data_IF_471634905080
#
_entry.id   IF_471634905080
#
_cell.length_a   1.000
_cell.length_b   1.000
_cell.length_c   1.000
_cell.angle_alpha   90.00
_cell.angle_beta   90.00
_cell.angle_gamma   90.00
#
_symmetry.space_group_name_H-M   'P 1'
#
loop_
_entity.id
_entity.type
_entity.pdbx_description
1 polymer ?
#
# COMPACT_ATOMS: atom_id res chain seq x y z
N UNK A 1 7.97 25.29 68.43
CA UNK A 1 8.20 24.28 67.71
C UNK A 1 6.96 24.60 66.38
N UNK A 2 8.17 25.15 65.02
CA UNK A 2 7.79 25.68 63.94
C UNK A 2 7.21 24.93 62.89
N UNK A 3 5.89 24.77 62.67
CA UNK A 3 5.24 24.30 61.46
C UNK A 3 5.38 24.57 60.04
N UNK A 4 6.17 23.82 59.66
CA UNK A 4 6.87 23.94 58.13
C UNK A 4 5.89 23.17 57.35
N UNK A 5 4.95 24.30 56.71
CA UNK A 5 4.27 23.81 55.79
C UNK A 5 5.07 23.87 54.61
N UNK A 6 4.85 22.29 54.16
CA UNK A 6 5.39 22.13 52.77
C UNK A 6 4.31 23.37 51.53
N UNK A 7 4.80 23.93 51.70
CA UNK A 7 4.34 24.74 49.84
C UNK A 7 4.23 23.52 49.20
N UNK A 8 3.24 22.82 48.58
CA UNK A 8 3.31 22.59 47.03
C UNK A 8 3.72 23.19 46.01
N UNK A 9 4.94 22.81 45.86
CA UNK A 9 5.00 23.74 44.39
C UNK A 9 4.44 23.33 43.00
N UNK A 10 3.27 24.18 43.29
CA UNK A 10 2.46 24.27 41.77
C UNK A 10 3.47 23.79 40.69
N UNK A 11 3.39 22.88 39.85
CA UNK A 11 3.89 22.80 38.78
C UNK A 11 3.64 23.90 37.65
N UNK A 12 4.86 24.47 37.49
CA UNK A 12 5.25 25.58 36.86
C UNK A 12 4.35 25.47 35.35
N UNK A 13 3.61 25.75 35.00
CA UNK A 13 2.95 25.94 33.88
C UNK A 13 3.97 26.15 32.35
N UNK A 14 4.47 25.09 31.82
CA UNK A 14 5.19 25.54 30.52
C UNK A 14 4.47 25.83 29.79
N UNK A 15 5.20 27.10 28.82
CA UNK A 15 4.53 27.88 27.64
C UNK A 15 4.19 27.34 26.64
N UNK A 16 2.76 27.52 25.71
CA UNK A 16 2.47 26.69 24.60
C UNK A 16 3.54 26.13 23.77
N UNK A 17 4.26 27.34 23.73
CA UNK A 17 5.02 27.74 22.98
C UNK A 17 6.29 27.08 22.97
N UNK A 18 7.00 26.42 24.51
CA UNK A 18 8.29 25.85 24.91
C UNK A 18 7.47 24.62 24.66
N UNK A 19 6.09 24.17 25.18
CA UNK A 19 5.91 22.72 24.75
C UNK A 19 5.73 22.15 23.61
N UNK A 20 5.46 23.17 22.43
CA UNK A 20 5.34 22.73 21.16
C UNK A 20 7.02 22.32 20.07
N UNK A 21 7.70 23.80 20.69
CA UNK A 21 9.22 23.34 20.64
C UNK A 21 9.67 22.08 21.19
N UNK A 22 9.18 21.22 22.50
CA UNK A 22 10.33 20.25 22.80
C UNK A 22 9.36 19.16 22.14
N UNK A 23 7.75 18.59 21.97
CA UNK A 23 7.71 17.81 21.73
C UNK A 23 7.72 17.63 19.84
N UNK A 24 8.20 18.98 19.39
CA UNK A 24 8.31 18.87 17.42
C UNK A 24 10.01 17.90 17.54
N UNK A 25 10.35 18.27 18.93
CA UNK A 25 11.64 17.28 18.49
C UNK A 25 12.08 16.02 18.99
N UNK A 26 11.00 15.38 19.62
CA UNK A 26 10.69 14.24 19.89
C UNK A 26 11.09 12.81 18.51
N UNK A 27 11.52 11.69 19.11
CA UNK A 27 11.43 10.67 18.11
C UNK A 27 9.60 10.42 16.65
N UNK A 28 10.10 10.29 15.98
CA UNK A 28 8.66 10.45 15.32
C UNK A 28 8.31 8.84 15.53
N UNK A 29 8.27 8.36 16.70
CA UNK A 29 7.55 6.71 16.78
C UNK A 29 6.61 6.58 17.12
N UNK A 30 5.61 5.93 16.48
CA UNK A 30 3.96 6.13 16.93
C UNK A 30 3.51 6.08 18.21
N UNK A 31 4.38 5.70 19.16
CA UNK A 31 4.01 5.22 21.00
C UNK A 31 4.71 6.60 21.43
N UNK A 32 5.33 7.86 21.39
CA UNK A 32 5.42 8.75 22.24
C UNK A 32 5.00 9.82 21.93
N UNK A 33 4.20 10.16 20.99
CA UNK A 33 3.13 11.36 20.94
C UNK A 33 1.91 11.03 21.57
N UNK A 34 1.88 9.44 21.48
CA UNK A 34 0.42 8.54 21.88
C UNK A 34 0.90 8.60 23.47
N UNK A 35 1.57 7.95 23.98
CA UNK A 35 2.30 8.20 25.47
C UNK A 35 2.47 9.88 26.22
N UNK A 36 2.62 10.65 25.63
CA UNK A 36 2.08 11.76 25.42
C UNK A 36 1.14 12.44 25.93
N UNK A 37 0.43 12.27 25.13
CA UNK A 37 -1.46 12.54 24.66
C UNK A 37 -2.09 12.03 26.00
N UNK A 38 -1.50 10.78 26.52
CA UNK A 38 -2.54 10.23 27.94
C UNK A 38 -1.75 10.82 29.22
N UNK A 39 -0.94 11.71 29.58
CA UNK A 39 -0.29 11.92 30.44
C UNK A 39 -1.40 13.12 31.80
N UNK A 40 -2.26 14.06 30.76
CA UNK A 40 -2.96 15.00 30.82
C UNK A 40 -4.00 15.23 29.97
N UNK A 41 -4.88 16.13 30.10
CA UNK A 41 -6.16 16.54 29.55
C UNK A 41 -5.56 17.70 28.37
N UNK A 42 -4.50 18.15 28.98
CA UNK A 42 -3.82 19.96 28.27
C UNK A 42 -2.92 19.69 27.27
N UNK A 43 -1.99 18.34 27.60
CA UNK A 43 -1.43 17.38 26.50
C UNK A 43 -1.62 16.65 25.71
N UNK A 44 -3.10 16.37 26.11
CA UNK A 44 -3.73 15.23 24.68
C UNK A 44 -4.70 16.38 24.20
N UNK A 45 -5.13 17.41 24.16
CA UNK A 45 -5.62 18.52 23.53
C UNK A 45 -4.34 19.25 22.72
N UNK A 46 -3.33 19.37 23.36
CA UNK A 46 -2.49 20.03 22.82
C UNK A 46 -1.77 19.18 21.84
N UNK A 47 -1.33 18.12 21.43
CA UNK A 47 -0.95 16.88 20.53
C UNK A 47 -2.25 16.79 19.73
N UNK A 48 -3.21 16.79 19.98
CA UNK A 48 -4.58 17.14 18.79
C UNK A 48 -5.12 18.12 18.02
N UNK A 49 -3.65 18.75 18.00
CA UNK A 49 -3.87 20.44 17.62
C UNK A 49 -3.13 20.50 16.14
N UNK A 50 -3.90 21.10 15.32
CA UNK A 50 -3.17 21.22 13.96
C UNK A 50 -2.06 21.60 13.74
N UNK A 51 -1.87 22.39 14.60
CA UNK A 51 -0.73 23.48 14.63
C UNK A 51 0.40 22.39 14.79
N UNK A 52 0.44 22.08 15.65
CA UNK A 52 1.47 20.77 16.54
C UNK A 52 1.94 19.64 15.34
N UNK A 53 0.84 19.18 15.23
CA UNK A 53 1.14 17.96 13.60
C UNK A 53 1.49 18.69 12.78
N UNK A 54 1.34 20.31 12.32
CA UNK A 54 2.14 20.38 10.89
C UNK A 54 3.13 20.93 11.23
N UNK A 55 3.66 21.75 12.34
CA UNK A 55 5.21 21.80 12.74
C UNK A 55 5.80 20.37 13.01
N UNK A 56 5.50 19.31 13.66
CA UNK A 56 6.22 18.04 13.75
C UNK A 56 6.49 16.92 12.64
N UNK A 57 5.54 17.37 11.65
CA UNK A 57 5.80 16.86 10.35
C UNK A 57 6.48 17.53 9.14
N UNK A 58 6.16 18.94 9.37
CA UNK A 58 7.74 19.86 8.69
C UNK A 58 8.85 19.78 9.43
N UNK A 59 8.89 19.09 10.75
CA UNK A 59 10.07 18.86 10.97
C UNK A 59 10.46 17.16 10.58
N UNK A 60 10.23 15.97 10.76
CA UNK A 60 10.17 15.43 10.73
C UNK A 60 10.34 14.46 9.13
N UNK A 61 9.89 15.14 8.39
CA UNK A 61 9.73 14.88 7.13
C UNK A 61 11.01 15.37 5.92
N UNK A 62 11.81 16.16 6.87
CA UNK A 62 12.72 16.52 5.55
C UNK A 62 14.08 15.71 6.33
N UNK A 63 14.17 15.02 7.46
CA UNK A 63 15.38 14.27 8.20
C UNK A 63 15.19 12.47 8.18
N UNK A 64 13.90 12.16 8.05
CA UNK A 64 13.42 10.82 8.48
C UNK A 64 11.84 10.20 7.17
N UNK A 65 12.09 9.45 6.98
CA UNK A 65 11.36 8.59 6.07
C UNK A 65 9.99 8.14 7.09
N UNK A 66 8.41 8.65 6.63
CA UNK A 66 8.08 8.02 8.01
C UNK A 66 7.86 6.32 8.26
N UNK A 67 7.21 6.26 9.79
CA UNK A 67 7.93 4.36 10.15
C UNK A 67 6.68 4.03 9.52
N UNK A 68 6.72 2.98 9.19
CA UNK A 68 5.83 1.54 8.66
C UNK A 68 5.38 1.14 10.10
N UNK A 69 3.90 1.49 10.30
CA UNK A 69 2.79 1.58 11.16
C UNK A 69 2.24 -0.29 11.37
N UNK A 70 2.07 -0.87 9.83
CA UNK A 70 1.49 -1.93 9.97
C UNK A 70 0.89 -2.25 8.23
N UNK A 71 0.10 -3.04 7.82
CA UNK A 71 -0.21 -3.44 6.76
C UNK A 71 -1.58 -3.77 6.77
N UNK A 72 -2.32 -3.25 5.56
CA UNK A 72 -3.64 -3.07 5.32
C UNK A 72 -3.47 -4.58 4.39
N UNK A 73 -4.68 -5.00 4.61
CA UNK A 73 -4.80 -6.53 4.23
C UNK A 73 -6.78 -6.38 3.61
N UNK A 74 -6.80 -7.88 2.92
CA UNK A 74 -7.99 -8.34 2.28
C UNK A 74 -9.11 -9.25 3.13
N UNK A 75 -8.10 -9.69 3.48
CA UNK A 75 -8.81 -10.69 4.56
C UNK A 75 -10.50 -10.47 5.41
N UNK A 76 -11.22 -10.93 5.05
CA UNK A 76 -12.64 -10.62 5.54
C UNK A 76 -12.79 -11.47 6.99
N UNK A 77 -11.76 -12.46 7.21
CA UNK A 77 -12.23 -13.05 8.15
C UNK A 77 -11.57 -13.09 9.56
N UNK A 78 -11.22 -12.19 8.78
CA UNK A 78 -10.11 -11.13 10.36
C UNK A 78 -10.99 -10.41 11.31
N UNK A 79 -10.68 -10.02 12.58
CA UNK A 79 -11.60 -8.88 13.23
C UNK A 79 -11.17 -7.59 12.65
N UNK A 80 -10.48 -7.30 12.08
CA UNK A 80 -9.95 -6.05 11.54
C UNK A 80 -9.26 -5.71 10.41
N UNK A 81 -9.06 -4.85 9.48
CA UNK A 81 -8.28 -4.98 7.75
C UNK A 81 -6.94 -4.30 8.23
N UNK A 82 -6.42 -4.74 9.30
CA UNK A 82 -4.81 -4.01 9.27
C UNK A 82 -4.19 -4.70 10.51
N UNK A 83 -3.10 -5.05 10.11
CA UNK A 83 -2.05 -5.96 11.14
C UNK A 83 -0.51 -5.02 11.56
N UNK A 84 -0.83 -4.79 12.73
CA UNK A 84 0.16 -3.24 13.25
C UNK A 84 1.47 -4.56 13.06
N UNK A 85 2.49 -3.31 13.05
CA UNK A 85 3.62 -4.11 13.33
C UNK A 85 4.21 -4.01 14.62
N UNK A 86 4.96 -4.78 15.20
CA UNK A 86 5.58 -4.96 16.57
C UNK A 86 5.75 -6.73 16.98
N UNK A 87 6.21 -6.83 18.18
CA UNK A 87 6.19 -8.56 18.51
C UNK A 87 4.69 -8.88 19.25
N UNK A 88 4.88 -10.60 18.53
CA UNK A 88 3.62 -10.75 19.08
C UNK A 88 2.72 -10.87 20.50
N UNK A 89 3.99 -10.75 21.01
CA UNK A 89 3.56 -10.27 23.09
C UNK A 89 2.37 -8.85 22.32
N UNK A 90 1.16 -9.33 22.63
CA UNK A 90 0.29 -8.30 22.27
C UNK A 90 0.56 -6.90 23.31
N UNK A 91 0.98 -7.03 24.17
CA UNK A 91 1.40 -5.85 25.23
C UNK A 91 2.54 -4.89 24.61
N UNK A 92 2.81 -5.10 23.82
CA UNK A 92 4.39 -3.86 23.46
C UNK A 92 3.63 -2.54 23.10
N UNK A 93 4.27 -1.88 24.25
CA UNK A 93 3.43 -0.20 24.26
C UNK A 93 3.46 0.45 22.83
N UNK A 94 4.45 0.25 22.14
CA UNK A 94 5.19 0.29 20.89
C UNK A 94 4.12 0.64 19.64
N UNK A 95 3.37 -0.71 19.70
CA UNK A 95 2.16 -0.94 19.03
C UNK A 95 1.47 -0.02 18.47
N UNK A 96 0.64 0.41 17.28
CA UNK A 96 -0.56 1.31 17.17
C UNK A 96 -1.54 -0.11 17.52
N UNK A 97 -2.45 0.69 17.79
CA UNK A 97 -4.02 -0.31 18.42
C UNK A 97 -4.75 -0.40 16.85
N UNK A 98 -4.88 -1.73 16.47
CA UNK A 98 -5.48 -2.52 15.04
C UNK A 98 -6.62 -1.64 14.90
N UNK A 99 -7.81 -1.58 15.84
CA UNK A 99 -8.92 -0.92 15.95
C UNK A 99 -8.81 0.62 15.36
N UNK A 100 -7.78 1.66 15.57
CA UNK A 100 -7.92 3.44 14.57
C UNK A 100 -7.77 3.05 13.60
N UNK A 101 -7.13 2.13 13.05
CA UNK A 101 -6.92 1.34 11.51
C UNK A 101 -7.69 0.32 11.10
N UNK A 102 -8.79 0.52 11.28
CA UNK A 102 -9.83 -0.73 11.16
C UNK A 102 -10.98 0.29 10.24
N UNK A 103 -11.09 -0.06 8.45
CA UNK A 103 -11.61 0.81 7.98
C UNK A 103 -13.87 0.78 8.38
N UNK A 104 -14.15 1.53 8.28
CA UNK A 104 -15.66 1.59 8.63
C UNK A 104 -16.74 1.07 7.41
N UNK A 105 -16.14 0.78 6.73
CA UNK A 105 -16.81 1.39 5.20
C UNK A 105 -16.48 -0.37 4.43
N UNK A 106 -17.90 -1.11 5.54
CA UNK A 106 -17.95 -2.62 4.96
C UNK A 106 -18.21 -3.35 3.86
N UNK A 107 -17.21 -3.75 3.82
CA UNK A 107 -17.54 -4.41 2.41
C UNK A 107 -15.83 -3.98 1.03
N UNK A 108 -15.36 -2.19 1.60
CA UNK A 108 -14.77 -1.99 0.99
C UNK A 108 -13.50 -2.09 1.11
N UNK A 109 -12.84 -2.38 -0.36
CA UNK A 109 -11.58 -3.26 -0.64
C UNK A 109 -10.40 -2.15 -0.71
N UNK A 110 -9.46 -2.29 -0.06
CA UNK A 110 -8.32 -1.56 0.11
C UNK A 110 -7.72 -2.03 -1.23
N UNK A 111 -7.03 -0.85 -1.72
CA UNK A 111 -6.74 -0.93 -3.15
C UNK A 111 -5.17 -0.08 -3.63
N UNK A 112 -5.10 1.03 -2.71
CA UNK A 112 -3.33 1.52 -2.31
C UNK A 112 -3.36 2.09 -1.04
N UNK A 113 -2.12 2.44 -0.73
CA UNK A 113 -1.52 2.92 0.43
C UNK A 113 -0.29 3.82 0.46
N UNK A 114 -0.37 5.07 0.01
CA UNK A 114 0.80 5.72 0.16
C UNK A 114 0.84 6.92 0.94
N UNK A 115 1.33 8.06 0.96
CA UNK A 115 1.73 9.08 1.90
C UNK A 115 0.76 9.47 2.95
N UNK A 116 0.81 8.31 3.70
CA UNK A 116 0.25 8.22 4.99
C UNK A 116 -1.79 8.70 4.27
N UNK A 117 -2.14 8.10 3.44
CA UNK A 117 -3.43 7.61 2.90
C UNK A 117 -3.46 6.46 2.43
N UNK A 118 -4.83 5.91 2.67
CA UNK A 118 -5.17 4.52 2.64
C UNK A 118 -6.43 4.79 1.29
N UNK A 119 -7.20 4.06 -0.14
CA UNK A 119 -7.77 4.49 -1.29
C UNK A 119 -8.04 2.91 -0.83
N UNK A 120 -9.82 3.01 -0.91
CA UNK A 120 -10.57 2.35 -0.67
C UNK A 120 -11.49 2.26 -2.23
N UNK A 121 -11.58 1.43 -2.63
CA UNK A 121 -12.93 1.17 -3.84
C UNK A 121 -14.08 0.16 -2.98
N UNK A 122 -15.18 0.82 -3.35
CA UNK A 122 -16.65 0.11 -3.12
C UNK A 122 -16.70 -1.36 -3.57
N UNK A 123 -17.52 -1.81 -3.00
CA UNK A 123 -18.28 -3.22 -3.55
C UNK A 123 -18.59 -3.21 -4.92
N UNK A 124 -19.40 -2.00 -5.55
CA UNK A 124 -19.87 -1.61 -6.69
C UNK A 124 -18.63 -1.04 -7.64
N UNK A 125 -17.65 -1.15 -7.59
CA UNK A 125 -16.36 -0.24 -7.48
C UNK A 125 -16.56 1.35 -8.66
N UNK A 126 -17.59 2.12 -7.77
CA UNK A 126 -18.27 3.35 -8.77
C UNK A 126 -17.58 4.13 -7.81
N UNK A 127 -17.42 4.02 -6.28
CA UNK A 127 -16.48 4.94 -5.73
C UNK A 127 -15.47 4.37 -5.28
N UNK A 128 -14.65 5.60 -4.67
CA UNK A 128 -13.58 5.27 -4.06
C UNK A 128 -13.33 6.79 -2.51
N UNK A 129 -12.79 5.95 -1.23
CA UNK A 129 -12.40 6.58 -0.12
C UNK A 129 -11.19 6.82 -0.30
N UNK A 130 -10.93 8.05 -0.18
CA UNK A 130 -9.70 8.35 0.39
C UNK A 130 -9.33 8.51 1.85
N UNK A 131 -8.80 7.96 2.80
CA UNK A 131 -8.84 7.91 4.30
C UNK A 131 -7.52 8.29 4.37
N UNK A 132 -7.33 9.39 5.14
CA UNK A 132 -6.14 9.07 6.29
C UNK A 132 -6.31 9.02 7.86
N UNK A 133 -6.45 7.85 8.13
CA UNK A 133 -6.60 7.33 9.94
C UNK A 133 -5.87 7.99 10.65
N UNK A 134 -4.34 8.51 10.39
CA UNK A 134 -3.87 9.39 11.36
C UNK A 134 -4.54 10.79 11.86
N UNK A 135 -5.34 11.28 10.87
CA UNK A 135 -5.68 12.79 10.50
C UNK A 135 -7.41 12.09 10.92
N UNK A 136 -7.89 10.91 10.86
CA UNK A 136 -9.28 10.84 10.88
C UNK A 136 -10.04 11.22 9.91
N UNK A 137 -9.38 11.88 8.67
CA UNK A 137 -10.13 12.74 7.34
C UNK A 137 -10.69 11.80 6.37
N UNK A 138 -11.65 11.65 5.91
CA UNK A 138 -12.46 10.86 5.27
C UNK A 138 -12.58 11.66 3.67
N UNK A 139 -12.43 11.74 2.53
CA UNK A 139 -12.91 12.26 1.21
C UNK A 139 -13.28 11.05 0.51
N UNK A 140 -14.81 11.10 0.26
CA UNK A 140 -15.34 9.93 -0.63
C UNK A 140 -15.81 10.71 -2.14
N UNK A 141 -15.04 9.84 -3.04
CA UNK A 141 -15.18 10.60 -4.80
C UNK A 141 -15.66 9.33 -5.24
N UNK A 142 -17.14 9.86 -6.13
CA UNK A 142 -17.41 8.72 -7.09
C UNK A 142 -16.61 8.68 -8.48
N UNK A 143 -16.53 7.56 -9.27
CA UNK A 143 -15.69 7.27 -10.67
C UNK A 143 -16.07 8.04 -11.49
N UNK A 144 -15.22 8.15 -12.43
CA UNK A 144 -15.42 9.44 -13.26
C UNK A 144 -16.69 9.07 -14.40
N UNK A 145 -17.14 10.36 -14.55
CA UNK A 145 -18.74 10.42 -15.17
C UNK A 145 -19.08 9.45 -16.31
N UNK A 146 -18.00 8.80 -16.91
CA UNK A 146 -18.37 8.59 -18.50
C UNK A 146 -18.23 6.56 -17.86
N UNK A 147 -17.57 6.49 -16.79
CA UNK A 147 -17.76 4.38 -15.79
C UNK A 147 -19.65 4.39 -15.25
N UNK A 148 -19.71 6.11 -14.68
CA UNK A 148 -21.10 5.92 -13.87
C UNK A 148 -22.14 6.26 -15.33
N UNK A 149 -21.99 6.67 -15.83
CA UNK A 149 -23.00 6.16 -17.36
C UNK A 149 -23.11 4.56 -18.02
N UNK A 150 -21.55 4.10 -18.19
CA UNK A 150 -21.69 2.63 -18.21
C UNK A 150 -21.93 1.49 -17.14
N UNK A 151 -22.23 2.08 -16.38
CA UNK A 151 -22.61 1.29 -15.71
C UNK A 151 -24.34 1.11 -15.28
N UNK A 152 -25.04 2.11 -15.65
CA UNK A 152 -26.02 2.88 -15.24
C UNK A 152 -26.68 1.70 -16.68
N UNK A 153 -25.78 2.18 -17.89
CA UNK A 153 -26.66 1.44 -19.20
C UNK A 153 -26.01 -0.12 -19.15
N UNK A 154 -25.77 -0.80 -17.83
CA UNK A 154 -25.57 -1.75 -18.38
C UNK A 154 -26.47 -3.23 -18.14
N UNK A 155 -27.03 -3.59 -18.53
CA UNK A 155 -27.44 -5.12 -18.02
C UNK A 155 -26.34 -6.30 -18.63
N UNK A 156 -25.67 -6.00 -19.10
CA UNK A 156 -24.81 -6.97 -19.66
C UNK A 156 -22.88 -6.62 -19.49
N UNK A 157 -22.64 -5.15 -19.16
CA UNK A 157 -21.39 -4.84 -19.15
C UNK A 157 -20.61 -4.93 -17.97
N UNK A 158 -21.40 -5.79 -17.16
CA UNK A 158 -21.03 -5.47 -15.37
C UNK A 158 -19.64 -5.80 -15.32
N UNK A 159 -19.18 -7.36 -16.26
CA UNK A 159 -17.68 -7.74 -16.73
C UNK A 159 -16.44 -6.72 -16.80
N UNK A 160 -17.13 -6.21 -17.53
CA UNK A 160 -16.09 -4.51 -17.72
C UNK A 160 -15.69 -3.91 -16.85
N UNK A 161 -16.43 -3.38 -16.40
CA UNK A 161 -16.46 -2.89 -14.92
C UNK A 161 -15.83 -3.24 -13.70
N UNK A 162 -15.61 -4.72 -13.45
CA UNK A 162 -14.35 -5.46 -13.01
C UNK A 162 -13.36 -5.08 -13.10
N UNK A 163 -13.12 -4.73 -14.39
CA UNK A 163 -11.19 -5.12 -14.48
C UNK A 163 -11.06 -3.01 -14.67
N UNK A 164 -10.81 -2.91 -13.01
CA UNK A 164 -9.89 -1.26 -13.15
C UNK A 164 -9.11 -1.14 -11.58
N UNK A 165 -8.12 -0.70 -11.23
CA UNK A 165 -7.78 -0.56 -10.25
C UNK A 165 -6.99 0.52 -9.95
N UNK A 166 -7.01 1.46 -9.00
CA UNK A 166 -6.36 2.92 -8.69
C UNK A 166 -5.59 2.93 -7.55
N UNK A 167 -5.05 3.89 -7.92
CA UNK A 167 -3.65 4.27 -6.69
C UNK A 167 -3.80 5.69 -6.20
N UNK A 168 -3.25 6.11 -4.79
CA UNK A 168 -3.26 7.49 -4.83
C UNK A 168 -1.68 7.81 -4.55
N UNK A 169 -1.38 9.33 -5.39
CA UNK A 169 -0.39 9.77 -5.67
C UNK A 169 -0.53 11.16 -4.61
N UNK A 170 0.82 11.58 -4.94
CA UNK A 170 0.91 13.34 -3.98
C UNK A 170 1.98 13.94 -4.61
N UNK A 171 2.22 14.96 -4.44
CA UNK A 171 3.22 15.91 -5.22
C UNK A 171 4.00 16.17 -4.02
N UNK A 172 3.67 16.13 -2.68
CA UNK A 172 4.58 16.04 -1.70
C UNK A 172 4.25 15.04 -0.53
N UNK A 173 4.55 14.05 0.54
CA UNK A 173 4.20 13.80 1.26
C UNK A 173 4.03 13.76 2.58
N UNK A 174 3.44 15.38 2.49
CA UNK A 174 2.36 15.90 3.49
C UNK A 174 0.75 15.97 3.70
N UNK A 175 0.30 15.93 4.83
CA UNK A 175 -0.96 15.87 5.07
C UNK A 175 -1.75 16.60 4.49
N UNK A 176 -1.53 17.97 4.56
CA UNK A 176 -2.49 19.07 4.01
C UNK A 176 -1.92 19.37 2.51
N UNK A 177 -1.10 18.90 1.93
CA UNK A 177 -1.10 18.60 0.11
C UNK A 177 -2.37 18.46 -0.45
N UNK A 178 -2.53 18.76 -1.71
CA UNK A 178 -3.40 18.62 -2.91
C UNK A 178 -2.62 16.62 -3.06
N UNK A 179 -3.58 15.90 -2.98
CA UNK A 179 -3.40 14.76 -4.09
C UNK A 179 -4.11 14.25 -4.86
N UNK A 180 -3.86 13.19 -5.36
CA UNK A 180 -4.28 12.77 -6.93
C UNK A 180 -4.85 11.18 -6.69
N UNK A 181 -5.66 10.92 -7.71
CA UNK A 181 -6.33 9.52 -7.73
C UNK A 181 -6.19 8.95 -9.42
N UNK A 182 -4.83 8.00 -9.47
CA UNK A 182 -4.94 7.86 -10.85
C UNK A 182 -5.92 6.26 -11.23
N UNK A 183 -6.93 6.46 -11.36
CA UNK A 183 -7.87 5.12 -12.57
C UNK A 183 -7.39 4.56 -13.46
N UNK A 184 -7.03 3.50 -13.55
CA UNK A 184 -7.06 2.95 -14.64
C UNK A 184 -8.12 1.61 -14.82
N UNK A 185 -9.34 1.67 -16.11
CA UNK A 185 -10.38 0.94 -16.20
C UNK A 185 -10.27 0.37 -18.00
N UNK A 186 -10.75 -0.46 -18.01
CA UNK A 186 -10.68 -1.08 -19.14
C UNK A 186 -12.58 -1.31 -19.99
N UNK A 187 -12.76 -0.18 -20.08
CA UNK A 187 -14.05 0.18 -20.21
C UNK A 187 -15.23 -0.68 -21.51
N UNK A 188 -14.14 -1.04 -22.69
CA UNK A 188 -13.89 -1.59 -23.90
C UNK A 188 -13.09 -3.06 -24.07
N UNK A 189 -13.43 -4.00 -24.94
CA UNK A 189 -12.15 -5.12 -24.85
C UNK A 189 -10.88 -4.64 -25.66
N UNK A 190 -9.95 -4.44 -25.42
CA UNK A 190 -8.64 -3.99 -25.97
C UNK A 190 -8.57 -2.44 -25.46
N UNK A 191 -9.43 -1.45 -24.87
CA UNK A 191 -9.10 0.09 -24.66
C UNK A 191 -9.10 -0.19 -23.21
N UNK A 192 -8.04 0.35 -22.94
CA UNK A 192 -7.36 1.27 -21.60
C UNK A 192 -7.12 2.32 -21.20
N UNK A 193 -8.37 2.68 -20.64
CA UNK A 193 -8.24 4.45 -20.06
C UNK A 193 -8.05 4.88 -18.90
N UNK A 194 -6.66 5.90 -18.63
CA UNK A 194 -6.34 6.37 -17.22
C UNK A 194 -6.82 7.52 -17.44
N UNK A 195 -7.67 7.57 -16.08
CA UNK A 195 -8.54 9.10 -15.51
C UNK A 195 -7.90 9.31 -14.00
N UNK A 196 -7.54 10.35 -14.23
CA UNK A 196 -6.87 11.25 -13.09
C UNK A 196 -7.92 12.47 -12.42
N UNK A 197 -8.09 11.71 -11.16
CA UNK A 197 -8.74 13.14 -9.77
C UNK A 197 -7.75 13.54 -9.43
N UNK A 198 -8.31 14.98 -9.20
CA UNK A 198 -7.43 16.02 -8.62
C UNK A 198 -8.02 16.76 -7.03
N UNK A 199 -7.85 16.11 -6.26
CA UNK A 199 -8.18 17.36 -5.19
C UNK A 199 -8.80 18.42 -4.34
N UNK A 200 -7.44 19.30 -5.59
CA UNK A 200 -7.76 20.71 -5.72
C UNK A 200 -9.20 21.13 -6.02
N UNK A 201 -8.93 20.36 -7.46
CA UNK A 201 -10.08 21.05 -8.91
C UNK A 201 -11.36 20.02 -8.15
N UNK A 202 -11.25 19.03 -7.34
CA UNK A 202 -12.20 18.18 -7.23
C UNK A 202 -13.29 17.66 -8.45
N UNK A 203 -12.21 17.12 -9.03
CA UNK A 203 -13.05 16.66 -10.67
C UNK A 203 -11.70 15.37 -11.34
N UNK A 204 -12.49 14.79 -11.94
CA UNK A 204 -12.15 13.63 -13.14
C UNK A 204 -11.43 14.17 -14.63
N UNK A 205 -10.54 14.14 -14.63
CA UNK A 205 -10.10 13.87 -16.39
C UNK A 205 -9.64 12.77 -16.95
N UNK A 206 -10.24 12.54 -18.00
CA UNK A 206 -9.01 11.46 -19.23
C UNK A 206 -7.88 11.49 -19.38
N UNK A 207 -6.74 11.14 -18.88
CA UNK A 207 -5.95 11.73 -19.38
C UNK A 207 -4.69 10.68 -20.19
N UNK A 208 -5.41 9.79 -20.42
CA UNK A 208 -4.73 8.62 -21.19
C UNK A 208 -5.26 7.64 -22.02
N UNK A 209 -5.49 7.62 -23.45
CA UNK A 209 -6.56 6.12 -23.64
C UNK A 209 -5.18 5.28 -24.70
N UNK A 210 -5.67 4.14 -24.58
CA UNK A 210 -4.25 2.93 -25.07
C UNK A 210 -5.57 2.32 -25.76
N UNK A 211 -4.69 1.64 -26.94
CA UNK A 211 -5.57 0.58 -27.51
C UNK A 211 -4.90 -0.55 -27.78
N UNK A 212 -5.09 -1.46 -26.79
CA UNK A 212 -4.33 -2.35 -26.21
C UNK A 212 -5.22 -3.70 -26.77
N UNK A 213 -5.62 -3.45 -28.07
CA UNK A 213 -6.71 -4.70 -28.68
C UNK A 213 -5.67 -6.00 -29.09
N UNK A 214 -4.33 -5.90 -29.07
CA UNK A 214 -3.28 -6.90 -29.81
C UNK A 214 -3.74 -7.90 -28.47
N UNK A 215 -4.36 -7.46 -27.04
CA UNK A 215 -4.16 -7.96 -25.92
C UNK A 215 -5.64 -7.99 -25.33
N UNK A 216 -6.33 -7.88 -26.40
CA UNK A 216 -8.01 -7.93 -26.03
C UNK A 216 -8.81 -8.75 -24.58
N UNK A 217 -7.80 -9.71 -24.35
CA UNK A 217 -8.06 -10.58 -23.51
C UNK A 217 -7.15 -10.52 -22.22
N UNK A 218 -6.55 -9.37 -22.06
CA UNK A 218 -5.60 -8.89 -20.55
C UNK A 218 -7.07 -8.24 -19.77
N UNK A 219 -6.98 -8.58 -18.43
CA UNK A 219 -8.12 -7.47 -17.37
C UNK A 219 -6.61 -7.10 -16.63
N UNK A 220 -6.96 -6.03 -15.94
CA UNK A 220 -6.20 -5.36 -14.57
C UNK A 220 -6.60 -6.03 -13.15
N UNK A 221 -5.59 -6.69 -12.93
CA UNK A 221 -5.43 -7.38 -11.68
C UNK A 221 -5.82 -6.19 -10.55
N UNK A 222 -6.43 -7.06 -9.71
CA UNK A 222 -6.46 -6.78 -7.89
C UNK A 222 -5.12 -6.03 -7.30
N UNK A 223 -4.26 -6.71 -7.89
CA UNK A 223 -3.07 -6.78 -7.36
C UNK A 223 -2.32 -5.27 -6.84
N UNK A 224 -1.69 -5.05 -5.94
CA UNK A 224 -1.32 -3.68 -5.34
C UNK A 224 -0.09 -3.48 -6.71
N UNK A 225 -1.30 -1.86 -6.87
CA UNK A 225 0.04 -1.18 -7.61
C UNK A 225 1.24 -0.83 -7.66
N UNK A 226 1.98 -0.93 -8.71
CA UNK A 226 3.73 -0.29 -7.82
C UNK A 226 3.87 0.98 -8.47
N UNK A 227 4.48 1.89 -7.77
CA UNK A 227 5.07 3.13 -7.62
C UNK A 227 6.71 2.93 -7.80
N UNK A 228 7.36 3.23 -9.53
CA UNK A 228 8.78 3.19 -9.37
C UNK A 228 8.98 4.43 -10.27
N UNK A 229 9.81 5.39 -9.28
CA UNK A 229 9.94 7.09 -9.56
C UNK A 229 8.92 7.43 -9.90
N UNK A 230 8.36 8.01 -10.84
CA UNK A 230 7.25 8.68 -11.25
C UNK A 230 6.04 7.67 -12.31
N UNK A 231 6.24 6.68 -12.19
CA UNK A 231 5.66 5.80 -12.89
C UNK A 231 4.95 4.67 -12.21
N UNK A 232 3.22 4.48 -12.11
CA UNK A 232 2.78 3.36 -11.46
C UNK A 232 2.46 2.31 -12.80
N UNK A 233 2.79 1.08 -11.84
CA UNK A 233 2.81 -0.19 -12.55
C UNK A 233 1.55 -1.32 -12.13
N UNK A 234 0.54 -1.44 -13.29
CA UNK A 234 -0.05 -2.77 -12.68
C UNK A 234 0.31 -3.65 -13.54
N UNK A 235 -0.40 -4.97 -12.78
CA UNK A 235 -0.18 -6.28 -12.58
C UNK A 235 -1.55 -6.59 -14.16
N UNK A 236 -1.00 -6.87 -15.52
CA UNK A 236 -2.16 -7.27 -16.11
C UNK A 236 -1.94 -8.71 -16.39
N UNK A 237 -3.40 -9.50 -16.68
CA UNK A 237 -3.57 -10.99 -16.44
C UNK A 237 -4.32 -11.35 -17.45
N UNK A 238 -3.83 -12.44 -18.16
CA UNK A 238 -4.76 -13.01 -19.60
C UNK A 238 -5.98 -13.86 -18.69
N UNK A 239 -6.64 -13.75 -19.52
CA UNK A 239 -8.19 -15.14 -19.10
C UNK A 239 -7.42 -16.35 -19.38
N UNK A 240 -6.46 -16.81 -20.08
CA UNK A 240 -5.94 -18.22 -20.31
C UNK A 240 -4.54 -18.12 -19.92
N UNK A 241 -4.63 -19.21 -18.63
CA UNK A 241 -3.34 -20.00 -18.28
C UNK A 241 -2.55 -20.27 -19.01
N UNK A 242 -2.38 -20.15 -20.43
CA UNK A 242 -1.38 -20.33 -21.37
C UNK A 242 -0.05 -19.17 -22.31
N UNK A 243 -0.64 -17.74 -21.73
CA UNK A 243 -0.71 -16.86 -22.47
C UNK A 243 0.28 -15.82 -21.59
N UNK A 244 1.32 -15.19 -21.83
CA UNK A 244 2.37 -14.25 -21.12
C UNK A 244 1.27 -13.17 -20.83
N UNK A 245 1.33 -12.79 -19.67
CA UNK A 245 0.85 -12.00 -18.77
C UNK A 245 1.68 -10.47 -19.45
N UNK A 246 1.37 -8.94 -18.73
CA UNK A 246 1.77 -8.19 -18.99
C UNK A 246 1.98 -7.06 -17.97
N UNK A 247 2.20 -5.67 -18.06
CA UNK A 247 2.50 -4.88 -17.29
C UNK A 247 2.00 -3.41 -17.54
N UNK A 248 1.24 -2.64 -17.28
CA UNK A 248 0.72 -1.61 -17.64
C UNK A 248 1.53 -0.78 -16.79
N UNK A 249 1.85 0.17 -17.59
CA UNK A 249 2.77 1.26 -17.04
C UNK A 249 1.98 2.51 -17.44
N UNK A 250 1.79 3.70 -16.50
CA UNK A 250 1.44 5.03 -16.67
C UNK A 250 2.47 5.85 -16.45
N UNK A 251 3.23 6.72 -16.90
CA UNK A 251 3.48 8.09 -16.54
C UNK A 251 3.05 9.17 -16.00
N UNK A 252 3.74 9.78 -14.98
CA UNK A 252 2.24 10.92 -14.29
C UNK A 252 3.29 11.83 -14.79
N UNK A 253 4.15 11.69 -15.30
CA UNK A 253 4.60 13.47 -15.55
C UNK A 253 4.23 13.81 -17.28
N UNK A 254 4.12 12.82 -18.50
CA UNK A 254 3.96 12.74 -19.80
C UNK A 254 2.29 12.09 -19.88
N UNK A 255 1.88 11.58 -18.87
CA UNK A 255 0.00 11.09 -18.88
C UNK A 255 0.43 10.28 -20.16
N UNK A 256 1.22 9.65 -19.97
CA UNK A 256 1.40 8.68 -21.15
C UNK A 256 1.41 6.70 -20.59
N UNK A 257 0.37 5.79 -21.63
CA UNK A 257 0.29 4.85 -20.93
C UNK A 257 1.58 3.87 -21.65
N UNK A 258 2.01 2.70 -21.16
CA UNK A 258 3.23 1.83 -21.66
C UNK A 258 2.66 0.50 -21.53
N UNK A 259 2.57 -0.61 -22.66
CA UNK A 259 2.35 -2.03 -22.66
C UNK A 259 3.95 -2.72 -22.57
N UNK A 260 4.23 -3.44 -20.99
CA UNK A 260 5.55 -3.97 -20.85
C UNK A 260 5.39 -5.52 -20.98
N UNK A 261 5.60 -6.44 -22.15
CA UNK A 261 5.60 -7.88 -21.80
C UNK A 261 5.91 -8.24 -20.32
N UNK A 262 5.67 -9.22 -19.84
CA UNK A 262 6.39 -10.08 -18.73
C UNK A 262 7.22 -11.19 -18.96
N UNK A 263 7.99 -11.66 -18.25
CA UNK A 263 9.02 -12.60 -19.36
C UNK A 263 8.31 -13.92 -19.15
N UNK A 264 8.74 -14.15 -20.32
CA UNK A 264 7.89 -15.58 -20.94
C UNK A 264 7.98 -17.00 -20.07
N UNK A 265 8.77 -17.20 -19.32
CA UNK A 265 9.29 -18.28 -18.21
C UNK A 265 8.89 -18.17 -17.48
N UNK A 266 8.08 -17.27 -16.69
CA UNK A 266 7.28 -16.94 -15.28
C UNK A 266 6.50 -18.42 -15.61
N UNK A 267 6.79 -19.19 -14.89
CA UNK A 267 5.57 -20.41 -14.91
C UNK A 267 4.91 -20.23 -13.37
N UNK A 268 3.82 -19.32 -13.11
CA UNK A 268 3.02 -18.75 -12.28
C UNK A 268 1.57 -19.68 -12.75
N UNK A 269 1.16 -20.63 -11.94
CA UNK A 269 0.15 -20.91 -11.94
C UNK A 269 -1.53 -20.49 -11.85
N UNK A 270 -1.71 -19.02 -10.95
CA UNK A 270 -2.26 -18.12 -10.83
C UNK A 270 -2.04 -17.08 -11.74
N UNK A 271 -1.27 -17.23 -12.74
CA UNK A 271 -0.93 -15.70 -13.29
C UNK A 271 -0.98 -14.24 -12.88
N UNK A 272 -1.10 -14.42 -11.57
CA UNK A 272 -0.93 -12.82 -10.55
C UNK A 272 -0.28 -12.82 -9.62
N UNK A 273 0.84 -13.96 -9.34
CA UNK A 273 1.48 -13.91 -8.07
C UNK A 273 3.00 -13.06 -8.60
N UNK A 274 2.56 -12.02 -9.29
CA UNK A 274 4.03 -11.75 -9.64
C UNK A 274 3.80 -9.71 -8.94
N UNK A 275 5.08 -9.15 -8.39
CA UNK A 275 4.79 -7.66 -8.47
C UNK A 275 6.02 -6.99 -8.73
N UNK A 276 5.80 -6.17 -9.32
CA UNK A 276 6.86 -4.78 -9.55
C UNK A 276 7.37 -4.20 -8.31
N UNK A 277 8.77 -3.89 -8.80
CA UNK A 277 9.72 -3.20 -7.85
C UNK A 277 10.88 -2.10 -8.60
N UNK A 278 11.55 -1.36 -7.67
CA UNK A 278 12.79 -1.30 -8.03
C UNK A 278 13.63 -2.05 -7.57
N UNK A 279 14.67 -2.10 -8.40
CA UNK A 279 16.04 -2.68 -7.91
C UNK A 279 17.03 -2.48 -7.33
N UNK A 280 17.43 -3.30 -6.52
CA UNK A 280 18.55 -2.56 -5.45
C UNK A 280 20.17 -1.70 -6.14
N UNK A 281 20.02 -2.21 -7.14
CA UNK A 281 21.81 -2.51 -7.18
C UNK A 281 22.07 -1.18 -8.27
N UNK A 282 21.17 -1.31 -9.81
CA UNK A 282 21.11 -0.38 -10.79
C UNK A 282 19.63 0.65 -10.71
N UNK A 283 19.40 0.58 -9.97
CA UNK A 283 17.53 1.14 -10.06
C UNK A 283 16.96 1.18 -11.22
N UNK A 284 16.79 0.18 -11.80
CA UNK A 284 16.20 -0.07 -13.17
C UNK A 284 14.64 -0.56 -12.20
N UNK A 285 13.77 -1.14 -13.41
CA UNK A 285 12.94 -2.02 -13.24
C UNK A 285 12.84 -3.54 -13.44
N UNK A 286 12.04 -3.85 -11.70
CA UNK A 286 12.17 -5.08 -11.63
C UNK A 286 10.94 -5.92 -11.72
N UNK A 287 11.09 -6.80 -11.32
CA UNK A 287 9.67 -7.83 -11.45
C UNK A 287 10.10 -9.04 -10.12
N UNK A 288 9.17 -8.97 -9.18
CA UNK A 288 9.35 -10.65 -8.09
C UNK A 288 8.12 -11.59 -8.57
N UNK A 289 8.54 -12.65 -9.04
CA UNK A 289 7.41 -13.71 -9.20
C UNK A 289 7.88 -15.23 -7.97
N UNK A 290 6.59 -15.05 -7.70
CA UNK A 290 6.63 -16.50 -7.28
C UNK A 290 6.48 -18.01 -8.29
N UNK A 291 7.35 -18.66 -8.31
CA UNK A 291 7.29 -19.74 -8.90
C UNK A 291 7.27 -21.52 -8.55
N UNK A 292 6.32 -21.89 -8.29
CA UNK A 292 6.22 -22.97 -7.51
C UNK A 292 6.57 -22.45 -5.67
N UNK A 293 7.98 -23.09 -5.46
CA UNK A 293 8.63 -22.54 -4.23
C UNK A 293 9.70 -22.00 -4.12
N UNK A 294 10.00 -21.19 -5.00
CA UNK A 294 11.17 -20.27 -5.56
C UNK A 294 10.50 -18.81 -5.63
N UNK A 295 11.33 -17.81 -5.26
CA UNK A 295 10.99 -16.37 -5.79
C UNK A 295 12.02 -16.16 -6.20
N UNK A 296 11.76 -15.51 -7.88
CA UNK A 296 12.53 -14.98 -8.36
C UNK A 296 12.70 -14.02 -8.93
N UNK A 297 13.87 -12.96 -8.96
CA UNK A 297 14.08 -11.73 -9.53
C UNK A 297 14.12 -11.37 -10.75
N UNK A 298 13.73 -10.84 -11.40
CA UNK A 298 13.52 -10.18 -13.22
C UNK A 298 13.71 -8.96 -13.06
N UNK A 299 15.39 -8.41 -14.13
CA UNK A 299 15.29 -7.50 -14.36
C UNK A 299 15.12 -7.02 -15.70
N UNK A 300 14.48 -6.12 -15.84
CA UNK A 300 14.53 -5.46 -17.46
C UNK A 300 15.65 -4.69 -17.76
N UNK A 301 16.47 -5.26 -18.68
CA UNK A 301 17.79 -4.83 -19.34
C UNK A 301 17.32 -4.13 -20.28
N UNK A 302 16.14 -4.45 -21.40
CA UNK A 302 16.33 -3.54 -22.65
C UNK A 302 14.58 -3.49 -22.54
N UNK A 303 14.24 -2.08 -23.20
CA UNK A 303 12.44 -1.54 -23.66
C UNK A 303 12.85 -0.83 -24.43
N UNK A 304 12.05 -0.99 -25.99
CA UNK A 304 12.15 -0.41 -26.84
C UNK A 304 10.28 -0.08 -27.61
N UNK A 305 9.35 -0.53 -26.54
CA UNK A 305 8.32 -0.06 -26.66
C UNK A 305 7.68 -0.59 -28.27
N UNK A 306 8.10 -2.06 -27.94
CA UNK A 306 7.56 -2.13 -29.53
C UNK A 306 7.27 -3.90 -28.72
N UNK A 307 7.19 -4.43 -27.90
CA UNK A 307 7.02 -5.83 -27.35
C UNK A 307 8.53 -7.05 -27.71
N UNK A 308 9.26 -5.72 -27.31
CA UNK A 308 10.61 -7.04 -27.43
C UNK A 308 11.43 -6.99 -26.10
N UNK A 309 11.14 -6.62 -25.08
CA UNK A 309 11.44 -6.84 -23.87
C UNK A 309 12.05 -7.97 -23.24
N UNK A 310 13.82 -7.48 -22.87
CA UNK A 310 14.93 -8.47 -22.35
C UNK A 310 14.89 -8.20 -21.28
N UNK A 311 14.48 -9.31 -20.23
CA UNK A 311 14.26 -9.57 -19.33
C UNK A 311 15.67 -10.63 -18.70
N UNK A 312 16.37 -10.37 -17.63
CA UNK A 312 17.19 -10.99 -17.35
C UNK A 312 16.79 -11.86 -15.59
N UNK A 313 17.24 -13.12 -15.46
CA UNK A 313 16.93 -13.50 -14.28
C UNK A 313 17.91 -13.49 -13.47
N UNK A 314 18.78 -12.44 -12.58
CA UNK A 314 19.41 -12.30 -11.82
C UNK A 314 20.18 -13.26 -10.44
N UNK A 315 18.66 -12.86 -9.68
CA UNK A 315 18.46 -14.11 -8.67
C UNK A 315 17.08 -14.93 -8.75
N UNK A 316 17.71 -15.81 -8.14
CA UNK A 316 16.38 -17.28 -7.32
C UNK A 316 16.48 -17.04 -6.10
N UNK A 317 15.51 -17.27 -5.18
CA UNK A 317 15.41 -17.18 -3.79
C UNK A 317 14.62 -19.15 -3.59
N UNK A 318 15.35 -19.61 -2.59
CA UNK A 318 14.44 -20.98 -2.52
C UNK A 318 13.79 -20.89 -1.38
N UNK A 319 12.52 -21.39 -1.30
CA UNK A 319 11.52 -21.49 -0.15
C UNK A 319 10.87 -22.69 0.73
N UNK A 320 12.00 -23.69 0.11
CA UNK A 320 11.44 -25.08 0.16
C UNK A 320 11.68 -25.07 2.16
N UNK A 321 12.50 -24.26 2.45
CA UNK A 321 12.30 -24.69 4.03
C UNK A 321 10.98 -24.26 4.90
N UNK A 322 10.47 -23.09 4.42
CA UNK A 322 9.13 -22.64 4.57
C UNK A 322 7.98 -23.18 4.42
N UNK A 323 8.26 -24.33 3.43
CA UNK A 323 7.10 -25.12 2.64
C UNK A 323 6.29 -26.38 3.98
N UNK A 324 7.30 -26.08 4.71
CA UNK A 324 7.01 -26.89 6.08
C UNK A 324 5.48 -26.72 6.96
N UNK A 325 4.64 -27.01 6.63
CA UNK A 325 3.13 -26.69 7.72
C UNK A 325 3.74 -27.35 8.60
N UNK A 326 3.31 -26.50 10.20
CA UNK A 326 3.12 -27.04 11.97
C UNK A 326 1.94 -28.56 11.32
N UNK A 327 2.61 -28.94 12.00
CA UNK A 327 1.36 -30.71 12.16
C UNK A 327 0.05 -30.51 12.62
N UNK A 328 -0.69 -30.24 11.41
CA UNK A 328 -2.13 -29.82 12.05
C UNK A 328 -2.74 -28.74 10.88
N UNK A 329 -2.15 -28.24 9.90
CA UNK A 329 -3.20 -27.35 9.11
C UNK A 329 -4.09 -27.89 8.34
N UNK A 330 -5.25 -27.29 8.32
CA UNK A 330 -6.52 -27.60 7.77
C UNK A 330 -6.29 -26.80 6.20
N UNK A 331 -5.56 -25.61 5.70
CA UNK A 331 -5.86 -25.22 4.85
C UNK A 331 -5.11 -25.84 3.98
N UNK A 332 -4.98 -26.07 2.66
CA UNK A 332 -3.97 -25.71 1.51
C UNK A 332 -4.01 -24.73 0.67
N UNK A 333 -2.85 -23.97 0.71
CA UNK A 333 -2.42 -22.44 -0.05
C UNK A 333 -1.78 -22.11 -1.00
N UNK A 334 -1.48 -21.46 -1.99
CA UNK A 334 -0.67 -21.57 -2.56
C UNK A 334 1.00 -21.71 -1.99
N UNK A 335 1.81 -22.78 -2.94
CA UNK A 335 3.01 -22.84 -1.92
C UNK A 335 4.11 -21.77 -1.38
N UNK A 336 4.04 -20.63 -2.15
CA UNK A 336 4.33 -19.18 -1.73
C UNK A 336 3.27 -18.21 -2.82
N UNK A 337 3.05 -17.44 -1.92
CA UNK A 337 2.34 -15.74 -2.39
C UNK A 337 2.76 -14.77 -2.39
N UNK A 338 2.78 -13.57 -2.90
CA UNK A 338 3.51 -12.66 -2.72
C UNK A 338 2.36 -11.89 -2.03
N UNK A 339 2.40 -11.12 -0.89
CA UNK A 339 1.46 -10.05 -0.81
C UNK A 339 1.99 -8.88 -0.89
N UNK A 340 3.06 -7.95 -0.74
CA UNK A 340 3.54 -6.94 -1.24
C UNK A 340 4.90 -6.66 -1.54
N UNK A 341 5.92 -5.55 -1.88
CA UNK A 341 6.88 -5.60 -2.09
C UNK A 341 7.41 -3.79 -1.22
N UNK A 342 8.45 -4.25 -0.46
CA UNK A 342 8.52 -2.91 0.14
C UNK A 342 9.85 -2.06 -0.33
N UNK A 343 10.21 -1.16 -1.03
CA UNK A 343 11.86 -0.59 -1.48
C UNK A 343 11.63 -1.54 -2.35
N UNK A 344 13.19 -1.80 -2.31
CA UNK A 344 13.59 -2.16 -3.71
C UNK A 344 14.84 -3.59 -2.72
N UNK A 345 14.18 -4.56 -1.50
CA UNK A 345 14.85 -5.76 -1.53
C UNK A 345 13.46 -6.35 -0.87
N UNK A 346 13.12 -5.93 -0.31
CA UNK A 346 11.87 -7.03 0.94
C UNK A 346 10.88 -7.01 0.06
N UNK A 347 10.39 -8.71 0.51
CA UNK A 347 9.40 -8.98 -0.20
C UNK A 347 8.46 -10.04 1.40
N UNK A 348 7.15 -9.08 1.16
CA UNK A 348 6.22 -10.18 2.00
C UNK A 348 5.96 -11.39 1.41
N UNK A 349 5.88 -12.46 1.81
CA UNK A 349 4.97 -13.81 1.50
C UNK A 349 4.26 -14.36 2.35
N UNK A 350 3.02 -15.13 1.98
CA UNK A 350 2.49 -15.88 2.65
C UNK A 350 3.05 -17.72 2.07
N UNK A 351 3.06 -18.12 3.07
CA UNK A 351 3.38 -19.76 3.05
C UNK A 351 2.38 -20.72 4.00
N UNK A 352 2.88 -21.72 3.60
CA UNK A 352 1.79 -22.56 4.81
C UNK A 352 2.37 -22.30 6.08
N UNK A 353 3.59 -21.88 6.17
CA UNK A 353 3.96 -21.42 8.00
C UNK A 353 3.88 -20.54 8.20
N UNK A 354 3.34 -19.41 7.37
CA UNK A 354 2.51 -18.34 8.14
C UNK A 354 3.40 -17.30 6.75
N UNK A 355 3.08 -16.08 7.41
CA UNK A 355 3.57 -15.09 6.64
C UNK A 355 5.15 -14.39 7.17
N UNK A 356 5.91 -13.84 5.89
CA UNK A 356 7.13 -14.06 5.85
C UNK A 356 8.19 -12.65 5.57
N UNK A 357 8.28 -11.94 6.01
CA UNK A 357 9.82 -10.83 5.52
C UNK A 357 10.72 -11.73 4.56
N UNK A 358 11.30 -11.46 3.98
CA UNK A 358 11.65 -12.50 3.04
C UNK A 358 13.04 -10.62 2.02
N UNK A 359 14.63 -10.92 2.72
CA UNK A 359 15.35 -10.15 1.91
C UNK A 359 15.79 -10.63 0.57
N UNK A 360 15.80 -10.04 -0.39
CA UNK A 360 16.13 -10.30 -1.38
C UNK A 360 17.20 -10.06 -1.96
N UNK A 361 18.02 -10.56 -0.97
CA UNK A 361 19.87 -10.21 -1.46
C UNK A 361 20.05 -10.94 0.10
N UNK A 362 19.14 -11.59 0.74
CA UNK A 362 20.13 -12.30 2.02
C UNK A 362 19.17 -13.48 2.19
N UNK A 363 19.61 -14.81 1.45
CA UNK A 363 18.83 -15.63 1.17
C UNK A 363 18.00 -16.50 2.88
N UNK A 364 19.04 -16.03 4.00
CA UNK A 364 19.40 -16.75 5.01
C UNK A 364 18.19 -15.42 6.14
N UNK A 365 18.01 -14.29 5.67
CA UNK A 365 17.16 -13.43 6.49
C UNK A 365 15.28 -13.56 5.83
N UNK A 366 14.84 -14.68 6.56
CA UNK A 366 12.84 -14.95 6.65
C UNK A 366 12.94 -14.99 8.08
N UNK A 367 12.08 -13.86 8.47
CA UNK A 367 11.63 -13.36 9.41
C UNK A 367 9.57 -13.57 9.37
N UNK A 368 9.61 -14.84 9.93
CA UNK A 368 8.44 -14.42 10.43
C UNK A 368 7.40 -13.60 10.85
N UNK A 369 6.39 -12.95 10.54
CA UNK A 369 6.00 -11.63 10.84
C UNK A 369 4.45 -11.92 12.26
N UNK A 370 3.39 -13.30 11.39
CA UNK A 370 2.30 -13.67 12.07
C UNK A 370 2.24 -15.16 11.26
N UNK A 371 0.71 -16.11 11.35
CA UNK A 371 0.29 -17.20 11.16
C UNK A 371 0.00 -16.63 9.79
N UNK A 372 -0.24 -17.78 9.14
CA UNK A 372 -0.88 -18.04 7.72
C UNK A 372 -2.24 -17.54 7.65
N UNK A 373 -2.41 -16.12 6.95
CA UNK A 373 -4.25 -16.07 7.29
C UNK A 373 -4.16 -15.52 5.59
N UNK A 374 -5.62 -15.92 5.26
CA UNK A 374 -5.62 -16.33 3.95
C UNK A 374 -6.00 -14.67 3.17
N UNK A 375 -4.83 -13.65 3.29
CA UNK A 375 -4.74 -12.76 2.64
C UNK A 375 -3.88 -12.57 1.44
N UNK A 376 -4.54 -12.03 0.43
CA UNK A 376 -3.82 -12.05 -0.89
C UNK A 376 -3.12 -10.57 -1.27
N UNK A 377 -3.42 -9.28 -0.49
CA UNK A 377 -2.31 -8.45 -0.80
C UNK A 377 -2.02 -7.60 0.54
N UNK A 378 -0.96 -7.06 0.86
CA UNK A 378 -0.75 -6.19 1.73
C UNK A 378 -0.24 -4.97 0.75
N UNK A 379 -0.99 -3.78 1.96
CA UNK A 379 -0.47 -1.98 1.35
C UNK A 379 -0.09 -1.67 2.90
N UNK A 380 1.41 -1.36 2.72
CA UNK A 380 2.06 -1.31 3.93
C UNK A 380 2.08 -0.09 3.95
N UNK A 381 1.38 0.70 5.24
CA UNK A 381 0.92 2.35 6.03
C UNK A 381 1.66 2.75 6.42
N UNK A 382 2.54 3.94 6.12
CA UNK A 382 3.58 4.48 6.52
C UNK A 382 3.43 5.48 6.74
N UNK A 383 3.25 6.42 8.52
CA UNK A 383 2.70 8.00 8.61
C UNK A 383 3.17 7.91 10.07
N UNK A 384 3.83 9.09 10.20
CA UNK A 384 3.88 9.94 11.64
C UNK A 384 2.71 10.13 12.11
N UNK A 385 2.46 8.88 13.42
CA UNK A 385 1.71 8.84 14.21
C UNK A 385 1.24 9.95 15.54
N UNK A 386 0.53 10.20 15.81
CA UNK A 386 0.20 11.43 16.79
C UNK A 386 -1.05 11.05 17.73
N UNK A 387 -2.04 10.18 17.62
CA UNK A 387 -2.94 10.01 18.09
C UNK A 387 -2.76 8.93 19.64
N UNK A 388 -2.96 9.41 20.62
CA UNK A 388 -3.41 8.27 21.80
C UNK A 388 -5.01 7.85 21.72
N UNK A 389 -4.63 6.72 21.57
CA UNK A 389 -5.80 5.84 21.56
C UNK A 389 -7.47 5.94 22.58
#
# INVERSE_FOLDING_TARGET
MGSSMSTAHSMEHVPDDALGEVLVRVPPHPATLARASLACKGLHRFIGGAQLRRDFQAHHHKSTPPPLLGFFHDDQSLPNNFLPIGDDDGDSPDRVSAAAFDPKDLGWRVVDSRHGRVLLQSPDRVRFLVWDPAAGRRLYINAPPAMLQLQLAAANHHFMLRYNNAAVTTATATYDCPFSVVLVATPDPGTTVAYLYSSELGLWNEVATADLSISSWLRISDRPVALVRNVLYWTLVHQSSCVQSSILAFDLHTHRLYLIEQPVYIFDAEEENVQVMETAEDGLLGLVAACGLSLQLWVLREYNGRGTERWSMPRQIDMYDLALAPIGSTHHFDLVWILSVEGSRVVFVRTEAGIFEVDLWNDLLKRRICDAYDIQAFYPYKSFYYRGT
#
